data_IF_759839471944
#
_entry.id   IF_759839471944
#
_cell.length_a   1.000
_cell.length_b   1.000
_cell.length_c   1.000
_cell.angle_alpha   90.00
_cell.angle_beta   90.00
_cell.angle_gamma   90.00
#
_symmetry.space_group_name_H-M   'P 1'
#
loop_
_entity.id
_entity.type
_entity.pdbx_description
1 polymer ?
#
# COMPACT_ATOMS: atom_id res chain seq x y z
N UNK A 1 -9.33 18.11 -7.10
CA UNK A 1 -10.25 16.50 -8.11
C UNK A 1 -9.55 16.25 -9.37
N UNK A 2 -8.64 15.52 -10.21
CA UNK A 2 -8.65 15.17 -11.53
C UNK A 2 -9.79 14.50 -11.83
N UNK A 3 -10.33 14.67 -12.83
CA UNK A 3 -11.61 14.43 -13.51
C UNK A 3 -11.19 13.01 -14.27
N UNK A 4 -11.42 12.02 -13.85
CA UNK A 4 -11.22 10.72 -14.46
C UNK A 4 -11.71 10.72 -16.16
N UNK A 5 -12.13 11.28 -15.90
CA UNK A 5 -12.67 11.08 -17.71
C UNK A 5 -11.57 12.08 -18.73
N UNK A 6 -10.66 13.07 -17.85
CA UNK A 6 -9.72 13.70 -18.70
C UNK A 6 -8.46 13.01 -18.73
N UNK A 7 -8.45 11.90 -18.05
CA UNK A 7 -6.83 11.28 -18.34
C UNK A 7 -7.49 9.73 -18.88
N UNK A 8 -6.32 10.15 -20.25
CA UNK A 8 -6.63 8.79 -21.11
C UNK A 8 -6.00 7.40 -20.14
N UNK A 9 -6.49 6.53 -20.65
CA UNK A 9 -6.69 5.03 -19.82
C UNK A 9 -5.27 4.90 -19.95
N UNK A 10 -4.61 4.51 -20.15
CA UNK A 10 -3.26 4.33 -20.77
C UNK A 10 -2.41 4.99 -19.55
N UNK A 11 -2.64 6.16 -19.47
CA UNK A 11 -2.03 6.61 -18.49
C UNK A 11 -2.21 7.04 -16.81
N UNK A 12 -3.61 6.45 -16.71
CA UNK A 12 -4.11 5.75 -15.50
C UNK A 12 -3.46 4.22 -15.19
N UNK A 13 -3.16 3.78 -16.47
CA UNK A 13 -2.67 2.50 -15.72
C UNK A 13 -1.34 2.59 -15.35
N UNK A 14 -0.54 3.40 -15.96
CA UNK A 14 0.61 3.85 -16.10
C UNK A 14 1.07 4.22 -14.53
N UNK A 15 0.31 5.15 -13.89
CA UNK A 15 0.51 5.78 -12.80
C UNK A 15 0.09 4.91 -12.19
N UNK A 16 -1.14 3.83 -12.01
CA UNK A 16 -1.69 2.69 -11.00
C UNK A 16 -0.63 1.98 -10.65
N UNK A 17 0.06 1.21 -11.85
CA UNK A 17 1.42 0.43 -12.16
C UNK A 17 2.22 0.82 -11.12
N UNK A 18 2.69 2.44 -11.36
CA UNK A 18 3.72 2.78 -11.07
C UNK A 18 3.70 3.04 -9.05
N UNK A 19 2.67 3.49 -8.84
CA UNK A 19 2.07 3.38 -7.46
C UNK A 19 1.78 2.10 -6.68
N UNK A 20 1.56 1.19 -7.41
CA UNK A 20 1.40 0.04 -6.68
C UNK A 20 2.42 -0.80 -6.50
N UNK A 21 3.76 -0.24 -7.29
CA UNK A 21 4.92 -1.09 -6.95
C UNK A 21 5.79 -0.07 -5.95
N UNK A 22 5.15 1.16 -5.86
CA UNK A 22 6.25 2.02 -4.82
C UNK A 22 5.18 1.94 -3.31
N UNK A 23 4.32 1.45 -3.17
CA UNK A 23 3.19 0.76 -1.78
C UNK A 23 3.79 -0.57 -1.35
N UNK A 24 3.58 -1.20 -2.70
CA UNK A 24 4.41 -2.99 -2.62
C UNK A 24 5.42 -2.52 -2.02
N UNK A 25 6.48 -1.83 -2.19
CA UNK A 25 8.16 -1.72 -1.64
C UNK A 25 7.95 -1.21 -0.37
N UNK A 26 7.55 0.21 -0.46
CA UNK A 26 7.18 1.10 0.70
C UNK A 26 6.66 0.12 2.01
N UNK A 27 5.49 -0.63 1.96
CA UNK A 27 4.65 -1.53 2.54
C UNK A 27 5.88 -2.36 3.53
N UNK A 28 6.85 -3.16 2.41
CA UNK A 28 8.12 -3.99 2.73
C UNK A 28 9.14 -3.09 3.54
N UNK A 29 9.56 -1.78 3.06
CA UNK A 29 10.76 -1.33 3.26
C UNK A 29 9.65 -0.59 5.41
N UNK A 30 9.33 -0.11 5.39
CA UNK A 30 8.39 0.49 6.48
C UNK A 30 8.39 -0.62 7.56
N UNK A 31 7.53 -2.06 7.19
CA UNK A 31 7.94 -3.41 8.36
C UNK A 31 9.35 -3.38 8.94
N UNK A 32 10.41 -2.79 8.20
CA UNK A 32 11.61 -2.98 8.58
C UNK A 32 12.21 -2.45 9.72
N UNK A 33 11.07 -0.70 10.10
CA UNK A 33 11.75 0.31 10.13
C UNK A 33 11.27 0.91 11.21
N UNK A 34 9.62 0.46 10.86
CA UNK A 34 8.56 1.62 11.43
C UNK A 34 7.96 0.79 12.68
N UNK A 35 8.32 1.06 13.86
CA UNK A 35 7.77 -0.16 15.42
C UNK A 35 5.89 -0.48 15.46
N UNK A 36 5.26 0.59 14.45
CA UNK A 36 3.61 0.39 14.74
C UNK A 36 3.30 -0.22 13.68
N UNK A 37 3.54 -0.32 12.02
CA UNK A 37 3.65 -1.31 11.14
C UNK A 37 4.35 -2.83 11.69
N UNK A 38 5.53 -2.98 12.59
CA UNK A 38 5.81 -4.33 13.44
C UNK A 38 4.55 -4.44 14.03
N UNK A 39 4.18 -3.89 14.47
CA UNK A 39 3.51 -4.28 15.55
C UNK A 39 2.04 -5.23 14.73
N UNK A 40 1.60 -4.28 13.69
CA UNK A 40 0.79 -4.93 12.89
C UNK A 40 0.85 -5.98 11.93
N UNK A 41 2.16 -6.06 11.41
CA UNK A 41 2.38 -7.11 10.59
C UNK A 41 2.76 -8.47 11.60
N UNK A 42 3.46 -8.18 12.51
CA UNK A 42 3.39 -9.21 14.14
C UNK A 42 2.68 -10.27 13.98
N UNK A 43 1.06 -9.64 14.01
CA UNK A 43 -0.43 -10.33 14.32
C UNK A 43 -0.89 -10.77 12.90
N UNK A 44 -0.16 -11.51 11.75
CA UNK A 44 -0.09 -11.84 10.48
C UNK A 44 0.22 -13.31 11.38
N UNK A 45 -0.40 -14.64 11.09
CA UNK A 45 0.41 -15.69 10.72
C UNK A 45 1.80 -15.85 9.95
N UNK A 46 2.75 -16.43 10.06
CA UNK A 46 4.30 -16.67 9.70
C UNK A 46 3.58 -17.31 8.09
N UNK A 47 4.42 -16.73 7.25
CA UNK A 47 3.79 -17.61 5.53
C UNK A 47 3.19 -16.84 5.25
N UNK A 48 2.01 -15.97 5.71
CA UNK A 48 0.86 -15.51 5.38
C UNK A 48 1.21 -14.29 4.31
N UNK A 49 0.55 -14.68 3.01
CA UNK A 49 0.49 -14.00 1.97
C UNK A 49 -0.45 -12.84 1.30
N UNK A 50 -0.21 -11.56 1.35
CA UNK A 50 -1.27 -10.55 0.73
C UNK A 50 -0.77 -9.97 -0.34
N UNK A 51 -2.10 -9.65 -1.37
CA UNK A 51 -2.01 -9.44 -2.62
C UNK A 51 -2.57 -8.46 -2.60
N UNK A 52 -2.49 -7.33 -3.64
CA UNK A 52 -3.22 -6.30 -3.88
C UNK A 52 -3.47 -6.17 -5.72
N UNK A 53 -4.49 -6.35 -6.04
CA UNK A 53 -4.61 -6.08 -7.75
C UNK A 53 -5.26 -5.55 -8.08
N UNK A 54 -5.59 -5.19 -9.60
CA UNK A 54 -6.50 -4.72 -10.50
C UNK A 54 -7.47 -5.84 -11.55
N UNK A 55 -8.67 -6.26 -11.62
CA UNK A 55 -9.24 -6.68 -12.27
C UNK A 55 -9.40 -6.16 -13.55
N UNK A 56 -9.33 -7.37 -14.75
CA UNK A 56 -9.17 -8.60 -14.85
C UNK A 56 -7.12 -9.05 -15.02
N UNK A 57 -6.46 -8.15 -15.51
CA UNK A 57 -5.33 -8.50 -15.92
C UNK A 57 -4.38 -7.36 -15.54
N UNK A 58 -4.95 -6.69 -14.37
CA UNK A 58 -3.90 -5.17 -14.10
C UNK A 58 -2.46 -5.38 -13.47
N UNK A 59 -2.12 -4.56 -13.04
CA UNK A 59 -1.00 -4.57 -12.04
C UNK A 59 -1.26 -5.69 -10.95
N UNK A 60 -0.14 -6.35 -10.05
CA UNK A 60 -0.42 -6.62 -9.01
C UNK A 60 0.35 -6.48 -8.07
N UNK A 61 0.68 -6.82 -7.08
CA UNK A 61 1.84 -7.05 -6.10
C UNK A 61 1.61 -7.89 -4.84
N UNK A 62 2.75 -8.64 -4.44
CA UNK A 62 2.65 -10.05 -3.62
C UNK A 62 3.20 -9.58 -2.52
N UNK A 63 2.98 -9.77 -1.24
CA UNK A 63 3.87 -9.55 -0.05
C UNK A 63 3.53 -11.03 0.79
N UNK A 64 4.94 -11.22 1.38
CA UNK A 64 4.61 -12.64 2.65
C UNK A 64 5.14 -12.20 3.73
N UNK A 65 4.77 -12.49 4.67
CA UNK A 65 5.00 -12.42 6.16
C UNK A 65 6.13 -13.42 6.33
N UNK A 66 6.96 -13.25 6.64
CA UNK A 66 8.59 -14.17 6.70
C UNK A 66 8.35 -14.56 8.38
N UNK A 67 9.40 -15.42 8.46
CA UNK A 67 9.87 -16.18 10.00
C UNK A 67 9.40 -14.96 11.24
N UNK A 68 11.06 -13.81 10.60
CA UNK A 68 10.90 -12.61 10.90
C UNK A 68 10.10 -11.52 11.44
N UNK A 69 8.81 -12.14 11.25
CA UNK A 69 7.24 -11.05 11.04
C UNK A 69 7.89 -10.13 10.43
N UNK A 70 8.49 -9.91 9.33
CA UNK A 70 8.71 -8.75 8.40
C UNK A 70 7.95 -9.63 6.94
N UNK A 71 7.67 -7.94 6.08
CA UNK A 71 7.02 -8.02 4.93
C UNK A 71 8.16 -8.44 4.15
N UNK A 72 7.88 -9.47 3.13
CA UNK A 72 9.20 -9.46 1.93
C UNK A 72 7.98 -9.73 0.61
N UNK A 73 8.87 -8.98 -0.60
CA UNK A 73 7.82 -8.47 -1.81
C UNK A 73 8.55 -9.91 -2.57
N UNK A 74 6.96 -10.41 -3.14
CA UNK A 74 7.44 -11.82 -4.12
C UNK A 74 6.89 -11.03 -5.72
N UNK A 75 7.84 -11.76 -6.34
CA UNK A 75 7.60 -11.50 -7.87
C UNK A 75 6.15 -12.28 -8.62
N UNK A 76 5.82 -13.21 -8.02
CA UNK A 76 4.39 -13.69 -8.17
C UNK A 76 3.89 -14.76 -7.11
N UNK A 77 2.54 -14.80 -6.80
CA UNK A 77 1.87 -15.77 -6.58
C UNK A 77 2.24 -17.27 -6.62
N UNK A 78 2.69 -17.88 -5.39
CA UNK A 78 3.34 -18.94 -5.48
C UNK A 78 2.07 -20.01 -4.97
N UNK A 79 1.08 -19.24 -4.49
CA UNK A 79 -0.23 -19.48 -4.24
C UNK A 79 -1.08 -18.60 -4.14
N UNK A 80 -2.49 -19.49 -3.98
CA UNK A 80 -3.57 -18.52 -3.55
C UNK A 80 -3.31 -17.58 -2.67
N UNK A 81 -3.06 -15.95 -2.54
CA UNK A 81 -3.21 -15.16 -1.56
C UNK A 81 -4.07 -15.66 -0.70
N UNK A 82 -3.44 -15.32 1.12
CA UNK A 82 -4.60 -15.60 1.98
C UNK A 82 -5.39 -14.21 2.22
N UNK A 83 -4.84 -13.36 1.57
CA UNK A 83 -5.83 -12.03 1.45
C UNK A 83 -5.71 -11.37 0.10
N UNK A 84 -6.72 -11.11 -0.47
CA UNK A 84 -6.50 -10.11 -1.78
C UNK A 84 -7.28 -8.90 -1.41
N UNK A 85 -7.11 -8.08 -2.03
CA UNK A 85 -7.64 -6.61 -2.45
C UNK A 85 -7.72 -6.51 -3.78
N UNK A 86 -8.79 -6.63 -4.25
CA UNK A 86 -8.86 -6.26 -6.05
C UNK A 86 -9.64 -5.13 -6.23
N UNK A 87 -9.05 -3.89 -6.92
CA UNK A 87 -9.99 -3.07 -7.30
C UNK A 87 -10.84 -3.62 -9.01
N UNK A 88 -11.85 -3.77 -8.98
CA UNK A 88 -12.83 -4.33 -9.94
C UNK A 88 -12.34 -3.33 -11.33
N UNK A 89 -11.75 -2.17 -11.14
CA UNK A 89 -11.27 -1.52 -12.56
C UNK A 89 -10.60 -0.73 -11.92
N UNK A 90 -9.44 -0.47 -12.96
CA UNK A 90 -8.02 0.52 -12.87
C UNK A 90 -8.73 1.91 -12.57
N UNK A 91 -9.64 2.44 -13.12
CA UNK A 91 -10.41 4.08 -12.58
C UNK A 91 -10.46 4.51 -10.94
N UNK A 92 -10.77 2.70 -10.63
CA UNK A 92 -11.18 2.89 -9.20
C UNK A 92 -9.57 3.08 -8.50
N UNK A 93 -8.79 1.80 -8.74
CA UNK A 93 -7.52 2.36 -8.07
C UNK A 93 -6.71 3.43 -8.78
N UNK A 94 -7.24 3.95 -9.99
CA UNK A 94 -6.44 5.20 -9.85
C UNK A 94 -7.08 6.52 -8.99
N UNK A 95 -8.47 6.28 -8.42
CA UNK A 95 -9.24 6.97 -7.39
C UNK A 95 -8.36 7.42 -6.14
N UNK A 96 -8.19 6.26 -5.84
CA UNK A 96 -7.55 5.96 -4.40
C UNK A 96 -6.35 6.24 -4.26
N UNK A 97 -4.81 5.59 -5.40
CA UNK A 97 -3.68 6.04 -4.98
C UNK A 97 -3.59 7.63 -5.74
N UNK A 98 -4.57 7.95 -6.01
CA UNK A 98 -4.04 9.73 -6.45
C UNK A 98 -5.02 10.41 -5.01
N UNK A 99 -5.29 9.89 -4.21
CA UNK A 99 -6.18 10.03 -2.59
C UNK A 99 -7.16 10.79 -2.96
N UNK A 100 -7.83 10.82 -3.80
CA UNK A 100 -9.10 11.32 -4.06
C UNK A 100 -10.43 10.74 -3.58
N UNK A 101 -10.28 8.90 -3.14
CA UNK A 101 -10.48 8.42 -2.44
C UNK A 101 -10.04 7.51 -1.55
N UNK A 102 -10.63 7.14 -0.26
CA UNK A 102 -9.78 6.47 0.69
C UNK A 102 -10.48 5.09 0.23
N UNK A 103 -9.61 4.26 1.07
CA UNK A 103 -9.46 2.92 0.90
C UNK A 103 -10.86 2.14 1.40
N UNK A 104 -11.42 2.88 2.45
CA UNK A 104 -12.45 2.95 3.10
C UNK A 104 -13.92 2.89 2.28
N UNK A 105 -14.02 4.22 1.55
CA UNK A 105 -14.39 4.65 1.12
C UNK A 105 -15.17 3.78 -0.03
N UNK A 106 -13.61 3.62 -0.96
CA UNK A 106 -13.80 2.78 -1.84
C UNK A 106 -14.18 1.61 -2.05
N UNK A 107 -14.09 0.56 -0.57
CA UNK A 107 -14.73 -0.69 -0.30
C UNK A 107 -16.12 -0.26 0.10
N UNK A 108 -16.45 0.85 0.76
CA UNK A 108 -17.87 0.81 0.95
C UNK A 108 -19.16 1.32 -0.45
N UNK A 109 -18.25 1.55 -1.47
CA UNK A 109 -18.57 1.99 -3.05
C UNK A 109 -18.84 0.82 -3.46
N UNK A 110 -17.98 0.25 -3.66
CA UNK A 110 -18.12 -1.42 -3.87
C UNK A 110 -16.90 -1.03 -5.31
N UNK A 111 -16.37 -0.76 -4.95
CA UNK A 111 -15.43 -0.69 -6.05
C UNK A 111 -13.82 -1.32 -6.18
N UNK A 112 -14.34 -1.92 -5.01
CA UNK A 112 -12.74 -2.98 -4.85
C UNK A 112 -13.40 -4.17 -3.51
N UNK A 113 -12.95 -5.66 -3.96
CA UNK A 113 -13.26 -6.37 -3.13
C UNK A 113 -12.44 -7.23 -2.30
N UNK A 114 -12.23 -7.51 -1.03
CA UNK A 114 -11.64 -8.09 -0.43
C UNK A 114 -12.16 -10.01 -0.01
N UNK A 115 -11.18 -10.65 -0.97
CA UNK A 115 -10.94 -11.68 -0.21
C UNK A 115 -10.02 -12.29 0.31
N UNK A 116 -10.70 -13.49 1.54
CA UNK A 116 -9.65 -13.11 2.70
C UNK A 116 -10.34 -12.98 3.89
N UNK A 117 -9.82 -13.18 4.97
CA UNK A 117 -10.19 -12.98 6.35
C UNK A 117 -10.42 -11.48 6.42
N UNK A 118 -11.71 -10.73 7.32
CA UNK A 118 -11.92 -9.58 7.80
C UNK A 118 -11.10 -8.66 8.42
N UNK A 119 -10.59 -9.66 9.55
CA UNK A 119 -10.06 -9.17 10.45
C UNK A 119 -8.05 -8.57 9.72
N UNK A 120 -7.94 -9.32 8.83
CA UNK A 120 -6.66 -9.42 7.98
C UNK A 120 -6.14 -8.53 7.07
N UNK A 121 -7.80 -7.80 6.57
CA UNK A 121 -7.72 -6.69 5.25
C UNK A 121 -7.86 -5.80 6.74
N UNK A 122 -8.77 -5.51 7.88
CA UNK A 122 -8.72 -4.46 8.52
C UNK A 122 -7.13 -3.87 9.00
N UNK A 123 -5.97 -4.84 9.40
CA UNK A 123 -4.60 -4.98 9.94
C UNK A 123 -4.09 -4.42 8.30
N UNK A 124 -4.41 -4.64 7.37
CA UNK A 124 -3.71 -4.50 6.37
C UNK A 124 -3.83 -3.16 6.16
N UNK A 125 -5.17 -1.99 5.83
CA UNK A 125 -5.40 -0.96 5.72
C UNK A 125 -4.61 -0.06 7.17
N UNK A 126 -4.60 -0.59 7.68
CA UNK A 126 -4.09 0.28 9.12
C UNK A 126 -2.54 -0.06 8.65
N UNK A 127 -1.55 -0.93 8.29
CA UNK A 127 -0.50 -0.71 7.84
C UNK A 127 -0.27 0.31 6.62
N UNK A 128 -1.00 0.30 5.64
CA UNK A 128 -1.46 1.20 4.17
C UNK A 128 -1.65 2.51 5.06
N UNK A 129 -2.18 2.91 6.12
CA UNK A 129 -2.95 4.26 6.50
C UNK A 129 -1.14 4.86 7.65
N UNK A 130 -1.00 3.91 7.95
CA UNK A 130 1.09 4.15 8.61
C UNK A 130 1.70 4.69 7.19
N UNK A 131 1.96 3.68 6.47
CA UNK A 131 2.64 3.95 4.96
C UNK A 131 2.36 5.42 5.33
N UNK A 132 1.11 5.73 4.43
CA UNK A 132 0.45 6.99 3.79
C UNK A 132 1.07 8.45 4.84
N UNK A 133 1.14 8.30 6.10
CA UNK A 133 1.53 9.34 7.11
C UNK A 133 2.92 9.60 7.19
N UNK A 134 3.80 8.58 6.73
CA UNK A 134 5.19 8.15 6.55
C UNK A 134 5.58 9.01 5.51
N UNK A 135 4.84 8.52 4.08
CA UNK A 135 5.79 8.77 2.99
C UNK A 135 4.95 10.00 2.81
N UNK A 136 3.68 10.22 2.83
CA UNK A 136 2.85 11.50 2.51
C UNK A 136 3.12 12.60 3.18
N UNK A 137 3.46 13.69 2.14
CA UNK A 137 3.24 15.42 3.02
C UNK A 137 1.84 15.48 3.67
N UNK A 138 2.00 16.51 4.79
CA UNK A 138 1.01 16.62 5.24
C UNK A 138 -0.48 16.53 4.98
N UNK A 139 -0.73 17.55 4.11
CA UNK A 139 -1.70 17.84 3.31
C UNK A 139 -1.96 16.85 2.72
N UNK A 140 -1.20 15.65 1.91
CA UNK A 140 -1.78 14.75 1.04
C UNK A 140 -2.04 13.59 1.86
N UNK A 141 -1.32 13.32 3.25
CA UNK A 141 -1.89 12.46 4.03
C UNK A 141 -3.26 12.30 4.84
N UNK A 142 -3.28 13.72 4.95
CA UNK A 142 -4.73 14.47 5.37
C UNK A 142 -6.23 13.97 4.75
N UNK A 143 -5.61 13.40 3.52
CA UNK A 143 -6.81 12.86 2.36
C UNK A 143 -6.73 11.59 2.15
N UNK A 144 -5.76 10.78 2.24
CA UNK A 144 -5.60 10.04 2.45
C UNK A 144 -6.07 8.81 3.21
N UNK A 145 -5.89 9.29 5.00
CA UNK A 145 -6.31 8.08 5.94
C UNK A 145 -7.56 8.92 7.03
N UNK A 146 -7.72 7.95 7.08
CA UNK A 146 -9.14 8.29 7.91
C UNK A 146 -8.99 9.21 9.36
N UNK A 147 -8.52 8.86 9.52
CA UNK A 147 -7.46 9.92 10.72
C UNK A 147 -6.63 10.39 10.79
N UNK A 148 -5.67 11.84 10.72
CA UNK A 148 -4.08 12.07 10.79
C UNK A 148 -3.93 12.52 12.24
N UNK A 149 -3.08 11.29 12.82
CA UNK A 149 -2.89 11.80 14.30
C UNK A 149 -1.96 13.81 14.43
N UNK A 150 -2.53 13.78 15.43
CA UNK A 150 -2.39 15.18 16.21
C UNK A 150 -0.72 15.77 16.67
N UNK A 151 -0.52 14.27 17.09
CA UNK A 151 0.64 14.69 18.39
C UNK A 151 2.33 14.03 17.34
N UNK A 152 2.20 14.02 16.04
CA UNK A 152 3.39 13.79 15.09
C UNK A 152 4.53 14.94 15.28
N UNK A 153 5.43 14.51 16.01
CA UNK A 153 6.57 15.63 15.79
C UNK A 153 6.93 15.69 14.88
N UNK A 154 7.22 16.66 13.94
CA UNK A 154 7.75 17.02 12.94
C UNK A 154 8.88 16.43 12.49
N UNK A 155 10.13 16.40 13.18
CA UNK A 155 11.38 15.80 13.39
C UNK A 155 11.36 14.52 12.96
N UNK A 156 10.42 13.65 14.27
CA UNK A 156 10.19 12.29 13.97
C UNK A 156 9.96 11.69 12.42
N UNK A 157 8.86 12.55 12.01
CA UNK A 157 8.51 12.29 10.43
C UNK A 157 9.66 12.64 9.45
N UNK A 158 10.43 13.43 9.90
CA UNK A 158 11.57 13.80 8.75
C UNK A 158 12.68 12.64 8.90
N UNK A 159 12.82 11.91 9.71
CA UNK A 159 13.51 11.23 10.07
C UNK A 159 13.36 9.64 9.53
N UNK A 160 12.16 9.03 9.77
CA UNK A 160 11.79 7.67 9.56
C UNK A 160 11.41 7.83 7.85
N UNK A 161 10.76 8.82 7.88
CA UNK A 161 10.15 8.94 6.28
C UNK A 161 11.65 8.94 5.77
N UNK A 162 12.41 9.79 5.54
CA UNK A 162 13.91 10.28 5.16
C UNK A 162 14.49 8.19 5.13
N UNK A 163 14.73 7.70 5.47
CA UNK A 163 15.21 6.25 6.07
C UNK A 163 14.32 5.38 5.39
N UNK A 164 12.92 5.14 5.05
CA UNK A 164 12.05 4.51 4.13
C UNK A 164 12.70 5.06 2.86
N UNK A 165 12.28 6.73 2.56
CA UNK A 165 12.35 6.78 1.31
C UNK A 165 13.86 6.47 0.59
N UNK A 166 15.00 7.02 1.29
CA UNK A 166 16.16 6.17 0.59
C UNK A 166 16.54 4.69 0.68
N UNK A 167 15.66 4.06 1.33
CA UNK A 167 15.82 2.24 1.82
C UNK A 167 14.83 2.02 -0.08
N UNK A 168 14.08 2.53 -0.01
CA UNK A 168 12.94 2.20 -0.98
C UNK A 168 13.92 3.13 -2.60
N UNK A 169 14.38 3.93 -2.52
CA UNK A 169 15.12 4.05 -3.74
C UNK A 169 16.67 3.40 -4.16
N UNK A 170 17.15 2.92 -2.66
CA UNK A 170 18.51 2.19 -2.78
C UNK A 170 17.92 0.55 -3.39
N UNK A 171 16.52 0.13 -3.34
CA UNK A 171 15.71 -0.87 -3.90
C UNK A 171 15.68 -0.88 -4.87
N UNK A 172 15.70 0.43 -5.76
CA UNK A 172 15.64 0.29 -7.13
C UNK A 172 16.86 0.47 -7.69
N UNK A 173 17.90 0.71 -7.36
CA UNK A 173 19.10 0.96 -7.57
C UNK A 173 19.75 -0.49 -7.38
N UNK A 174 19.55 -1.29 -6.10
CA UNK A 174 19.79 -2.56 -6.01
C UNK A 174 19.47 -3.81 -7.35
N UNK A 175 18.42 -3.34 -8.17
CA UNK A 175 17.73 -3.77 -9.16
C UNK A 175 18.31 -3.66 -10.77
N UNK A 176 19.65 -2.66 -10.57
CA UNK A 176 20.26 -2.41 -11.78
C UNK A 176 21.77 -3.26 -11.63
N UNK A 177 21.94 -4.51 -10.84
CA UNK A 177 23.67 -4.94 -11.14
C UNK A 177 22.41 -6.47 -11.28
#
# INVERSE_FOLDING_TARGET
MISTKAVKPTLQLAYVKLMMDVVGRGLVMASQVDSEIQEEVSKFPVHFVLSMNVFPNGPAFFARVTEDKQLELLKRAEKKPDLTITFKHVSHAFLVFTFQESTAQAYANDRMIADGDVSAGIRFVRCLNKLEILILPKLVASLAVKQYPTELTLKEKFNEAANIYLKVAKSYFKRSA
#
